data_IF_347161509222
#
_entry.id   IF_347161509222
#
_cell.length_a   1.000
_cell.length_b   1.000
_cell.length_c   1.000
_cell.angle_alpha   90.00
_cell.angle_beta   90.00
_cell.angle_gamma   90.00
#
_symmetry.space_group_name_H-M   'P 1'
#
loop_
_entity.id
_entity.type
_entity.pdbx_description
1 polymer ?
#
# COMPACT_ATOMS: atom_id res chain seq x y z
N UNK A 1 0.33 7.67 31.10
CA UNK A 1 0.31 9.29 31.35
C UNK A 1 0.02 10.04 29.82
N UNK A 2 1.07 9.88 28.63
CA UNK A 2 0.54 10.45 27.39
C UNK A 2 -0.54 10.23 26.83
N UNK A 3 -1.31 8.32 26.89
CA UNK A 3 -2.64 8.09 25.92
C UNK A 3 -3.59 8.48 26.71
N UNK A 4 -3.53 8.78 28.01
CA UNK A 4 -4.65 8.80 29.06
C UNK A 4 -4.92 10.72 27.95
N UNK A 5 -4.02 11.61 27.95
CA UNK A 5 -3.97 12.79 28.05
C UNK A 5 -4.64 12.75 26.33
N UNK A 6 -3.89 12.22 25.30
CA UNK A 6 -4.54 11.72 23.77
C UNK A 6 -6.14 11.73 23.69
N UNK A 7 -6.31 11.02 24.95
CA UNK A 7 -8.13 9.96 25.26
C UNK A 7 -8.66 11.01 25.61
N UNK A 8 -8.89 11.75 26.30
CA UNK A 8 -9.04 13.06 26.68
C UNK A 8 -9.62 14.57 25.74
N UNK A 9 -8.53 14.21 24.71
CA UNK A 9 -8.60 15.41 23.38
C UNK A 9 -9.92 14.78 22.24
N UNK A 10 -10.03 13.67 22.25
CA UNK A 10 -10.87 13.27 21.30
C UNK A 10 -12.18 14.41 21.30
N UNK A 11 -12.42 14.01 19.97
CA UNK A 11 -13.86 14.97 19.61
C UNK A 11 -13.27 16.62 19.77
N UNK A 12 -12.56 16.66 20.38
CA UNK A 12 -12.23 19.05 20.37
C UNK A 12 -11.66 19.41 19.44
N UNK A 13 -11.12 18.84 18.60
CA UNK A 13 -10.58 18.82 17.14
C UNK A 13 -11.08 20.14 16.37
N UNK A 14 -10.37 20.89 15.91
CA UNK A 14 -11.65 21.76 14.69
C UNK A 14 -12.16 20.88 13.38
N UNK A 15 -12.94 21.06 13.04
CA UNK A 15 -14.10 20.37 11.56
C UNK A 15 -12.40 20.51 10.65
N UNK A 16 -12.58 18.97 9.56
CA UNK A 16 -11.90 19.55 8.64
C UNK A 16 -12.83 20.41 7.36
N UNK A 17 -11.58 21.20 6.78
CA UNK A 17 -12.34 22.64 6.02
C UNK A 17 -13.11 21.91 5.16
N UNK A 18 -14.36 22.24 4.32
CA UNK A 18 -15.35 22.07 3.38
C UNK A 18 -14.52 21.87 2.20
N UNK A 19 -13.49 22.52 1.84
CA UNK A 19 -12.44 22.72 0.66
C UNK A 19 -11.57 21.41 0.42
N UNK A 20 -11.27 21.13 1.63
CA UNK A 20 -10.07 19.81 2.04
C UNK A 20 -11.59 18.67 1.72
N UNK A 21 -12.13 18.47 2.07
CA UNK A 21 -12.83 17.22 2.16
C UNK A 21 -13.61 17.39 0.78
N UNK A 22 -14.44 18.39 0.25
CA UNK A 22 -14.57 18.52 -1.29
C UNK A 22 -13.58 17.38 -2.36
N UNK A 23 -12.10 17.82 -1.89
CA UNK A 23 -10.80 17.03 -2.70
C UNK A 23 -11.14 15.61 -2.11
N UNK A 24 -10.95 15.44 -0.79
CA UNK A 24 -10.31 13.72 -0.85
C UNK A 24 -11.64 13.28 -0.56
N UNK A 25 -12.78 13.06 -0.03
CA UNK A 25 -14.12 12.76 0.04
C UNK A 25 -14.06 12.10 -1.46
N UNK A 26 -14.26 12.34 -2.51
CA UNK A 26 -14.55 11.41 -3.83
C UNK A 26 -13.36 10.36 -4.11
N UNK A 27 -11.96 10.90 -3.43
CA UNK A 27 -10.75 9.81 -3.70
C UNK A 27 -11.07 8.84 -3.08
N UNK A 28 -11.70 8.93 -1.82
CA UNK A 28 -11.60 8.10 -0.78
C UNK A 28 -12.68 7.07 -0.77
N UNK A 29 -13.84 7.89 -1.12
CA UNK A 29 -15.33 7.34 -1.32
C UNK A 29 -15.84 7.09 0.41
N UNK A 30 -15.40 7.94 1.22
CA UNK A 30 -15.86 8.11 2.88
C UNK A 30 -16.14 9.50 2.91
N UNK A 31 -17.18 9.98 3.83
CA UNK A 31 -17.34 11.02 4.86
C UNK A 31 -16.21 11.24 5.69
N UNK A 32 -15.55 12.42 5.54
CA UNK A 32 -14.78 12.94 6.33
C UNK A 32 -15.39 14.26 7.09
N UNK A 33 -16.90 14.36 7.61
CA UNK A 33 -17.76 15.47 8.27
C UNK A 33 -17.35 15.10 9.50
N UNK A 34 -17.16 13.86 10.20
CA UNK A 34 -16.96 14.00 11.62
C UNK A 34 -15.33 14.02 11.99
N UNK A 35 -14.57 13.92 11.15
CA UNK A 35 -13.28 14.38 11.62
C UNK A 35 -13.36 15.77 12.26
N UNK A 36 -12.08 15.70 13.27
CA UNK A 36 -11.41 16.12 14.12
C UNK A 36 -9.90 16.63 14.06
N UNK A 37 -9.59 17.94 13.73
CA UNK A 37 -8.71 17.98 13.14
C UNK A 37 -7.44 18.95 14.70
N UNK A 38 -6.24 18.62 14.82
CA UNK A 38 -5.28 19.02 16.14
C UNK A 38 -4.10 19.86 15.58
N UNK A 39 -3.77 20.94 16.10
CA UNK A 39 -2.53 21.46 15.29
C UNK A 39 -2.10 22.39 16.65
N UNK A 40 -3.02 22.61 17.75
CA UNK A 40 -2.83 23.35 19.07
C UNK A 40 -1.36 22.75 19.59
N UNK A 41 -0.59 23.48 20.61
CA UNK A 41 0.91 23.41 21.58
C UNK A 41 0.64 21.85 21.71
N UNK A 42 -0.33 21.15 21.83
CA UNK A 42 -0.26 19.61 22.52
C UNK A 42 -0.21 18.99 21.41
N UNK A 43 -0.61 18.95 20.33
CA UNK A 43 -0.46 17.80 19.56
C UNK A 43 0.77 18.24 18.40
N UNK A 44 1.21 19.51 18.40
CA UNK A 44 2.78 19.77 18.04
C UNK A 44 3.67 19.01 18.86
N UNK A 45 3.89 18.98 20.29
CA UNK A 45 4.87 18.69 21.08
C UNK A 45 4.61 16.71 21.05
N UNK A 46 2.99 16.34 21.24
CA UNK A 46 3.03 15.00 20.97
C UNK A 46 3.71 14.35 19.52
N UNK A 47 3.04 15.01 18.33
CA UNK A 47 3.87 14.39 17.27
C UNK A 47 5.18 14.29 17.09
N UNK A 48 6.17 15.58 17.67
CA UNK A 48 7.55 15.32 17.87
C UNK A 48 8.03 14.59 18.51
N UNK A 49 7.45 14.00 20.09
CA UNK A 49 7.51 12.74 21.03
C UNK A 49 7.72 11.75 20.45
N UNK A 50 6.73 11.88 19.06
CA UNK A 50 6.44 10.37 18.13
C UNK A 50 7.36 10.09 17.70
N UNK A 51 8.09 11.39 17.26
CA UNK A 51 8.73 11.81 16.27
C UNK A 51 7.97 11.44 14.38
N UNK A 52 6.78 11.95 14.98
CA UNK A 52 5.93 12.23 13.64
C UNK A 52 5.55 13.69 12.91
N UNK A 53 5.42 13.95 11.78
CA UNK A 53 4.66 14.54 11.46
C UNK A 53 3.42 15.39 11.76
N UNK A 54 2.87 14.18 11.86
CA UNK A 54 1.33 14.04 12.03
C UNK A 54 0.77 12.49 12.57
N UNK A 55 0.14 12.31 13.39
CA UNK A 55 -0.42 10.42 13.85
C UNK A 55 -1.88 11.19 13.85
N UNK A 56 -2.75 9.78 13.67
CA UNK A 56 -4.41 9.65 13.96
C UNK A 56 -4.87 8.28 14.88
N UNK A 57 -5.66 8.80 15.66
CA UNK A 57 -6.19 8.19 16.28
C UNK A 57 -8.14 8.71 16.78
N UNK A 58 -8.70 7.25 15.95
CA UNK A 58 -10.15 7.13 15.76
C UNK A 58 -10.47 8.54 14.54
N UNK A 59 -10.81 9.66 14.99
CA UNK A 59 -11.89 10.66 14.16
C UNK A 59 -10.83 11.78 14.20
N UNK A 60 -9.97 11.38 14.99
CA UNK A 60 -8.81 13.10 15.58
C UNK A 60 -7.63 12.88 14.95
N UNK A 61 -7.45 13.50 14.01
CA UNK A 61 -5.74 13.68 13.46
C UNK A 61 -5.23 15.28 14.55
N UNK A 62 -3.99 14.82 14.48
CA UNK A 62 -3.20 15.67 15.19
C UNK A 62 -1.74 16.02 14.02
N UNK A 63 -1.47 17.25 13.91
CA UNK A 63 -0.96 17.44 13.35
C UNK A 63 0.61 18.28 14.07
N UNK A 64 2.05 18.10 14.05
CA UNK A 64 2.83 18.93 14.28
C UNK A 64 3.22 20.26 13.41
N UNK A 65 3.78 21.34 14.26
CA UNK A 65 4.12 22.83 14.13
C UNK A 65 4.02 22.55 12.60
N UNK A 66 2.96 23.39 12.13
CA UNK A 66 3.20 23.94 10.63
C UNK A 66 2.95 22.41 9.59
N UNK A 67 2.54 21.98 10.20
CA UNK A 67 2.19 20.53 8.94
C UNK A 67 1.14 20.67 8.49
N UNK A 68 -0.48 21.22 9.20
CA UNK A 68 -1.18 21.10 8.93
C UNK A 68 -1.42 22.82 7.95
N UNK A 69 -1.00 22.23 6.22
CA UNK A 69 -1.34 22.95 5.14
C UNK A 69 -1.90 22.40 3.93
N UNK A 70 -2.86 22.49 3.58
CA UNK A 70 -4.26 22.33 2.93
C UNK A 70 -3.74 23.08 1.43
N UNK A 71 -2.88 24.42 1.63
CA UNK A 71 -2.43 25.22 0.70
C UNK A 71 -1.07 24.97 -0.23
N UNK A 72 -0.47 24.07 0.60
CA UNK A 72 0.73 23.30 -0.07
C UNK A 72 0.32 21.91 -0.69
N UNK A 73 1.39 21.84 -1.68
CA UNK A 73 1.29 19.87 -2.07
C UNK A 73 1.77 19.00 -1.05
N UNK A 74 2.68 19.06 -0.31
CA UNK A 74 3.22 18.62 1.02
C UNK A 74 2.12 17.96 1.95
N UNK A 75 1.61 19.38 2.48
CA UNK A 75 0.75 19.36 3.14
C UNK A 75 -0.77 18.52 3.05
N UNK A 76 -1.15 18.66 1.62
CA UNK A 76 -2.16 17.78 1.10
C UNK A 76 -1.80 16.46 1.27
N UNK A 77 -0.79 16.05 0.73
CA UNK A 77 -0.32 14.62 0.80
C UNK A 77 -0.59 14.42 2.04
N UNK A 78 0.27 14.87 3.66
CA UNK A 78 0.48 14.79 4.92
C UNK A 78 -1.35 14.50 5.26
N UNK A 79 -2.15 15.22 4.97
CA UNK A 79 -3.35 15.62 5.62
C UNK A 79 -4.09 13.88 4.50
N UNK A 80 -4.12 13.51 3.45
CA UNK A 80 -4.38 12.51 2.75
C UNK A 80 -3.95 11.48 3.57
N UNK A 81 -2.67 11.26 3.57
CA UNK A 81 -1.78 10.39 4.44
C UNK A 81 -2.47 10.04 5.43
N UNK A 82 -2.69 10.63 6.66
CA UNK A 82 -3.71 11.01 8.06
C UNK A 82 -4.73 10.10 7.97
N UNK A 83 -5.91 10.83 6.51
CA UNK A 83 -7.03 10.48 6.77
C UNK A 83 -7.70 9.08 6.14
N UNK A 84 -6.44 8.41 5.28
CA UNK A 84 -6.07 6.84 5.10
C UNK A 84 -5.83 6.25 6.44
N UNK A 85 -5.46 6.74 7.60
CA UNK A 85 -5.44 6.25 8.53
C UNK A 85 -6.53 6.37 9.43
N UNK A 86 -7.29 6.91 9.51
CA UNK A 86 -9.13 7.32 10.16
C UNK A 86 -9.87 6.50 9.26
N UNK A 87 -9.70 6.10 8.01
CA UNK A 87 -10.74 5.14 6.95
C UNK A 87 -10.24 3.60 7.41
N UNK A 88 -8.73 3.94 7.78
CA UNK A 88 -8.38 2.28 8.03
C UNK A 88 -8.52 1.88 9.92
N UNK A 89 -9.33 3.18 10.74
CA UNK A 89 -9.67 2.97 12.28
C UNK A 89 -11.26 2.96 12.38
N UNK A 90 -11.80 2.87 11.11
CA UNK A 90 -13.21 2.87 11.77
C UNK A 90 -13.69 1.22 12.15
N UNK A 91 -14.33 1.02 13.11
CA UNK A 91 -14.99 0.17 12.83
C UNK A 91 -15.69 -0.60 11.92
N UNK A 92 -15.65 -1.75 10.88
CA UNK A 92 -16.38 -2.55 10.23
C UNK A 92 -17.70 -2.70 10.31
N UNK A 93 -18.73 -1.42 10.48
CA UNK A 93 -19.96 -2.03 10.54
C UNK A 93 -20.53 -2.46 8.62
N UNK A 94 -20.11 -3.28 8.30
CA UNK A 94 -20.90 -4.10 7.36
C UNK A 94 -20.76 -5.79 7.67
N UNK A 95 -22.07 -6.17 8.44
CA UNK A 95 -21.62 -7.47 8.56
C UNK A 95 -22.76 -7.62 6.64
N UNK A 96 -21.57 -7.90 5.49
CA UNK A 96 -21.83 -8.52 4.71
C UNK A 96 -21.45 -9.76 5.19
N UNK A 97 -22.66 -11.00 4.63
CA UNK A 97 -21.91 -12.26 4.72
C UNK A 97 -20.80 -12.53 4.19
N UNK A 98 -19.52 -13.00 5.20
CA UNK A 98 -18.36 -13.11 4.90
C UNK A 98 -18.56 -14.48 4.46
N UNK A 99 -18.50 -14.44 2.74
CA UNK A 99 -18.40 -15.79 2.16
C UNK A 99 -16.69 -16.73 1.99
N UNK A 100 -15.76 -15.56 1.82
CA UNK A 100 -14.54 -15.86 2.16
C UNK A 100 -14.25 -17.14 3.31
N UNK A 101 -13.17 -18.14 3.07
CA UNK A 101 -13.19 -18.56 4.63
C UNK A 101 -11.68 -18.88 4.73
N UNK A 102 -11.46 -19.10 6.33
CA UNK A 102 -10.09 -19.43 6.39
C UNK A 102 -9.78 -21.29 5.78
N UNK A 103 -8.69 -21.45 5.22
CA UNK A 103 -8.54 -23.03 5.38
C UNK A 103 -8.26 -24.21 6.18
N UNK A 104 -8.95 -25.38 6.40
CA UNK A 104 -9.02 -26.13 7.38
C UNK A 104 -8.01 -27.48 6.63
N UNK A 105 -7.85 -28.21 7.30
CA UNK A 105 -6.97 -29.51 6.90
C UNK A 105 -5.72 -29.17 5.91
N UNK A 106 -5.71 -29.98 4.98
CA UNK A 106 -5.04 -29.67 3.98
C UNK A 106 -5.26 -29.74 2.52
N UNK A 107 -4.36 -28.88 1.69
CA UNK A 107 -4.77 -28.50 0.49
C UNK A 107 -4.16 -30.44 -0.24
N UNK A 108 -5.34 -30.64 -1.32
CA UNK A 108 -4.57 -31.84 -2.12
C UNK A 108 -3.30 -30.91 -2.90
N UNK A 109 -2.15 -31.84 -3.05
CA UNK A 109 -1.72 -32.08 -3.97
C UNK A 109 -0.48 -30.69 -3.51
N UNK A 110 -0.60 -30.16 -2.52
CA UNK A 110 0.34 -29.01 -2.02
C UNK A 110 0.31 -29.21 -0.45
N UNK A 111 1.21 -29.48 0.11
CA UNK A 111 1.48 -29.53 1.33
C UNK A 111 2.09 -28.40 2.63
N UNK A 112 2.40 -27.20 1.40
CA UNK A 112 2.71 -25.93 2.04
C UNK A 112 2.12 -25.05 1.75
N UNK A 113 0.60 -25.34 2.08
CA UNK A 113 -0.40 -24.50 2.32
C UNK A 113 -0.96 -24.96 3.43
N UNK A 114 -0.89 -24.35 4.62
CA UNK A 114 -1.31 -24.35 6.34
C UNK A 114 -2.23 -23.85 6.37
N UNK A 115 -2.70 -24.38 7.45
CA UNK A 115 -4.20 -23.04 7.92
C UNK A 115 -3.27 -22.12 8.61
N UNK A 116 -3.88 -20.75 8.36
CA UNK A 116 -3.49 -19.25 8.67
C UNK A 116 -3.54 -19.68 10.78
N UNK A 117 -2.11 -19.84 11.02
CA UNK A 117 -1.97 -19.49 12.54
C UNK A 117 -2.78 -18.49 13.53
N UNK A 118 -3.13 -18.71 14.20
CA UNK A 118 -4.11 -17.95 15.03
C UNK A 118 -3.49 -16.83 15.54
N UNK A 119 -2.65 -16.44 15.59
CA UNK A 119 -2.15 -15.29 15.93
C UNK A 119 -1.92 -14.34 14.58
N UNK A 120 -1.66 -14.75 13.46
CA UNK A 120 -1.93 -14.49 12.11
C UNK A 120 -3.31 -13.85 11.78
N UNK A 121 -4.31 -14.46 12.16
CA UNK A 121 -5.70 -14.37 11.82
C UNK A 121 -5.83 -12.69 11.98
N UNK A 122 -5.69 -11.71 13.03
CA UNK A 122 -5.91 -10.34 13.16
C UNK A 122 -5.95 -9.69 12.21
N UNK A 123 -3.93 -9.93 12.06
CA UNK A 123 -3.67 -8.93 10.63
C UNK A 123 -4.25 -9.32 9.22
N UNK A 124 -4.20 -10.91 8.89
CA UNK A 124 -4.91 -11.32 7.68
C UNK A 124 -6.15 -11.57 7.45
N UNK A 125 -7.37 -10.95 8.58
CA UNK A 125 -8.43 -10.22 8.33
C UNK A 125 -8.47 -9.05 7.95
N UNK A 126 -7.76 -8.29 8.41
CA UNK A 126 -7.43 -6.60 8.01
C UNK A 126 -7.23 -6.40 6.34
N UNK A 127 -6.19 -7.73 6.15
CA UNK A 127 -5.76 -7.67 4.66
C UNK A 127 -7.39 -8.14 3.34
N UNK A 128 -8.19 -8.66 4.43
CA UNK A 128 -9.30 -9.12 3.33
C UNK A 128 -10.42 -8.64 3.80
N UNK A 129 -10.57 -7.49 5.22
CA UNK A 129 -11.15 -6.46 5.39
C UNK A 129 -11.01 -5.19 3.86
N UNK A 130 -9.41 -5.11 3.74
CA UNK A 130 -9.46 -3.89 2.71
C UNK A 130 -9.72 -4.16 1.32
N UNK A 131 -9.71 -5.64 0.60
CA UNK A 131 -10.00 -6.74 -0.28
C UNK A 131 -11.63 -6.24 -0.55
N UNK A 132 -12.31 -6.13 0.99
CA UNK A 132 -14.08 -6.77 0.90
C UNK A 132 -14.13 -5.50 0.20
N UNK A 133 -13.56 -4.40 0.69
CA UNK A 133 -14.26 -2.66 0.32
C UNK A 133 -13.74 -2.61 -0.85
N UNK A 134 -12.83 -3.13 -1.52
CA UNK A 134 -11.98 -2.56 -2.90
C UNK A 134 -13.13 -3.52 -3.95
N UNK A 135 -13.10 -5.24 -3.62
CA UNK A 135 -13.57 -5.96 -4.51
C UNK A 135 -15.23 -5.98 -4.87
N UNK A 136 -15.95 -4.77 -4.63
CA UNK A 136 -17.30 -4.41 -4.40
C UNK A 136 -17.15 -3.53 -5.93
N UNK A 137 -15.84 -2.76 -5.96
CA UNK A 137 -15.96 -1.40 -6.62
C UNK A 137 -16.03 -1.56 -7.99
N UNK A 138 -16.50 -0.69 -8.92
CA UNK A 138 -16.60 -1.26 -10.65
C UNK A 138 -15.29 -1.11 -11.13
N UNK A 139 -14.55 -0.64 -11.00
CA UNK A 139 -14.22 -0.29 -11.47
C UNK A 139 -12.82 -1.79 -11.75
N UNK A 140 -12.50 -2.76 -10.28
CA UNK A 140 -11.94 -3.61 -9.74
C UNK A 140 -12.82 -5.05 -10.21
N UNK A 141 -14.57 -5.15 -10.46
CA UNK A 141 -15.33 -6.19 -10.74
C UNK A 141 -14.67 -5.89 -12.27
N UNK A 142 -14.58 -4.54 -12.95
CA UNK A 142 -14.69 -4.46 -14.40
C UNK A 142 -13.34 -5.40 -14.90
N UNK A 143 -12.14 -5.20 -14.39
CA UNK A 143 -10.95 -5.74 -14.33
C UNK A 143 -10.79 -6.87 -14.36
N UNK A 144 -11.68 -7.51 -13.26
CA UNK A 144 -11.37 -8.93 -12.99
C UNK A 144 -12.57 -9.28 -14.26
N UNK A 145 -13.92 -9.18 -14.62
CA UNK A 145 -14.62 -9.69 -15.44
C UNK A 145 -14.13 -9.86 -16.83
N UNK A 146 -12.95 -9.10 -17.24
CA UNK A 146 -12.53 -8.79 -18.41
C UNK A 146 -11.01 -10.15 -18.48
N UNK A 147 -10.66 -10.23 -17.50
CA UNK A 147 -9.39 -10.89 -17.35
C UNK A 147 -9.78 -11.76 -16.96
N UNK A 148 -10.60 -12.59 -16.31
CA UNK A 148 -10.65 -13.82 -15.67
C UNK A 148 -11.39 -14.66 -16.97
N UNK A 149 -10.47 -15.83 -17.48
CA UNK A 149 -11.75 -16.43 -18.57
C UNK A 149 -12.89 -17.05 -18.45
N UNK A 150 -13.10 -17.30 -17.08
CA UNK A 150 -14.64 -17.54 -16.41
C UNK A 150 -15.69 -16.19 -16.44
N UNK A 151 -15.02 -15.19 -16.32
CA UNK A 151 -15.50 -13.85 -16.66
C UNK A 151 -16.40 -13.36 -15.15
N UNK A 152 -15.76 -13.81 -14.27
CA UNK A 152 -15.96 -14.05 -12.87
C UNK A 152 -16.02 -12.50 -12.44
N UNK A 153 -16.17 -11.44 -11.57
CA UNK A 153 -15.88 -10.25 -10.93
C UNK A 153 -15.21 -10.37 -9.67
N UNK A 154 -14.49 -9.68 -9.43
CA UNK A 154 -13.43 -9.48 -7.89
C UNK A 154 -13.63 -10.24 -6.69
N UNK A 155 -15.54 -9.71 -6.61
CA UNK A 155 -16.43 -10.46 -5.26
C UNK A 155 -16.74 -11.30 -5.66
N UNK A 156 -17.19 -12.06 -6.79
CA UNK A 156 -17.32 -13.45 -7.05
C UNK A 156 -16.16 -14.44 -7.12
N UNK A 157 -14.88 -13.90 -7.30
CA UNK A 157 -13.82 -14.70 -6.86
C UNK A 157 -13.34 -14.67 -5.04
N UNK A 158 -13.75 -13.24 -4.44
CA UNK A 158 -14.05 -12.97 -3.22
C UNK A 158 -13.98 -14.00 -2.23
N UNK A 159 -15.55 -14.51 -3.08
CA UNK A 159 -17.29 -14.89 -2.63
C UNK A 159 -16.03 -16.83 -2.23
N UNK A 160 -15.20 -17.15 -2.96
CA UNK A 160 -15.22 -18.52 -3.04
C UNK A 160 -13.82 -18.44 -2.21
N UNK A 161 -12.79 -17.48 -2.56
CA UNK A 161 -11.37 -18.18 -2.47
C UNK A 161 -11.11 -18.62 -0.42
N UNK A 162 -10.58 -19.51 -0.27
CA UNK A 162 -9.84 -19.95 0.79
C UNK A 162 -8.46 -19.20 1.18
N UNK A 163 -8.76 -18.57 2.27
CA UNK A 163 -7.13 -18.35 2.93
C UNK A 163 -6.13 -19.06 3.64
N UNK A 164 -5.19 -19.16 2.80
CA UNK A 164 -3.76 -20.08 3.95
C UNK A 164 -2.94 -19.18 3.90
N UNK A 165 -1.61 -19.89 4.64
CA UNK A 165 -0.23 -19.25 4.38
C UNK A 165 0.48 -20.30 4.07
N UNK A 166 1.49 -20.14 3.66
CA UNK A 166 2.34 -20.85 2.29
C UNK A 166 3.64 -21.02 3.57
N UNK A 167 4.13 -22.33 3.67
CA UNK A 167 5.04 -22.40 4.56
C UNK A 167 6.39 -22.00 4.14
N UNK A 168 6.45 -22.20 2.72
CA UNK A 168 7.96 -21.90 1.42
C UNK A 168 7.81 -20.32 2.20
N UNK A 169 8.82 -19.94 2.01
CA UNK A 169 9.31 -18.34 2.31
C UNK A 169 9.45 -17.39 1.04
N UNK A 170 9.38 -16.64 0.49
CA UNK A 170 9.99 -16.30 -0.55
C UNK A 170 9.34 -16.02 -1.81
N UNK A 171 8.33 -16.87 -1.74
CA UNK A 171 7.20 -16.77 -3.10
C UNK A 171 6.06 -16.11 -2.86
N UNK A 172 6.10 -15.27 -1.93
CA UNK A 172 5.21 -13.93 -1.93
C UNK A 172 3.62 -14.68 -1.77
N UNK A 173 3.00 -15.05 -2.47
CA UNK A 173 2.01 -15.81 -2.84
C UNK A 173 1.75 -16.51 -3.66
N UNK A 174 0.66 -17.99 -3.40
CA UNK A 174 0.38 -18.85 -3.87
C UNK A 174 -1.37 -19.23 -4.19
N UNK A 175 -1.72 -19.52 -5.74
CA UNK A 175 -2.81 -20.06 -5.77
C UNK A 175 -2.83 -21.43 -6.61
N UNK A 176 -3.15 -22.77 -5.73
CA UNK A 176 -3.26 -23.83 -5.62
C UNK A 176 -3.97 -24.11 -7.83
N UNK A 177 -3.21 -24.58 -8.12
CA UNK A 177 -3.03 -25.55 -9.39
C UNK A 177 -4.25 -26.09 -9.10
N UNK A 178 -4.89 -27.05 -8.36
CA UNK A 178 -5.05 -28.52 -8.66
C UNK A 178 -6.70 -28.12 -7.63
N UNK A 179 -6.84 -27.17 -7.44
CA UNK A 179 -8.11 -27.13 -6.39
C UNK A 179 -9.27 -25.69 -6.56
N UNK A 180 -8.65 -24.83 -6.99
CA UNK A 180 -8.91 -23.23 -7.75
C UNK A 180 -9.23 -22.47 -6.52
N UNK A 181 -9.29 -22.50 -5.31
CA UNK A 181 -9.83 -21.03 -4.34
C UNK A 181 -8.94 -21.13 -3.33
N UNK A 182 -7.65 -21.62 -3.07
CA UNK A 182 -6.84 -21.62 -2.09
C UNK A 182 -5.81 -20.53 -2.51
N UNK A 183 -6.02 -19.27 -2.09
CA UNK A 183 -5.01 -18.33 -2.08
C UNK A 183 -4.40 -18.08 -0.58
N UNK A 184 -3.21 -18.19 -0.82
CA UNK A 184 -2.07 -18.09 0.52
C UNK A 184 -0.95 -16.86 0.42
N UNK A 185 -0.71 -16.11 1.19
CA UNK A 185 0.60 -15.39 1.73
C UNK A 185 1.41 -16.18 2.01
N UNK A 186 2.79 -15.80 2.07
CA UNK A 186 4.38 -16.78 2.73
C UNK A 186 4.51 -15.49 4.46
N UNK A 187 5.45 -16.03 4.84
CA UNK A 187 5.82 -15.41 6.01
C UNK A 187 6.83 -14.09 6.14
N UNK A 188 7.01 -14.09 5.01
CA UNK A 188 7.71 -12.52 4.74
C UNK A 188 6.68 -11.57 4.08
N UNK A 189 5.63 -11.80 3.60
CA UNK A 189 4.47 -11.00 3.15
C UNK A 189 3.71 -10.35 4.76
N UNK A 190 3.73 -11.86 5.08
CA UNK A 190 2.66 -11.40 7.05
C UNK A 190 3.73 -10.65 7.24
N UNK A 191 4.52 -10.45 7.77
CA UNK A 191 5.95 -9.62 8.30
C UNK A 191 5.50 -7.69 7.45
N UNK A 192 5.68 -8.01 6.63
CA UNK A 192 5.45 -6.61 5.99
C UNK A 192 3.90 -5.98 6.36
N UNK A 193 3.13 -5.98 6.25
CA UNK A 193 1.95 -6.12 7.16
C UNK A 193 0.54 -5.78 6.47
N UNK A 194 -0.25 -5.74 6.87
CA UNK A 194 -1.51 -5.89 6.03
C UNK A 194 -1.76 -5.68 5.06
N UNK A 195 -1.34 -4.51 4.09
CA UNK A 195 -1.77 -3.82 2.86
C UNK A 195 -0.82 -4.67 1.83
N UNK A 196 0.41 -5.08 2.33
CA UNK A 196 1.42 -6.21 1.29
C UNK A 196 0.13 -7.31 1.18
N UNK A 197 -0.02 -7.98 2.48
CA UNK A 197 -0.85 -9.16 2.66
C UNK A 197 -2.14 -8.97 1.00
N UNK A 198 -3.03 -7.95 1.68
CA UNK A 198 -3.91 -7.43 0.55
C UNK A 198 -3.57 -7.51 -0.69
N UNK A 199 -2.66 -6.79 -1.32
CA UNK A 199 -1.78 -6.98 -2.36
C UNK A 199 -1.76 -7.80 -2.80
N UNK A 200 -0.77 -8.40 -2.54
CA UNK A 200 -0.51 -10.16 -2.95
C UNK A 200 -2.03 -10.98 -2.90
N UNK A 201 -3.29 -10.61 -2.32
CA UNK A 201 -3.63 -12.01 -2.10
C UNK A 201 -5.03 -11.30 -3.09
N UNK A 202 -4.91 -9.86 -3.97
CA UNK A 202 -5.46 -9.35 -4.85
C UNK A 202 -4.85 -10.45 -6.13
N UNK A 203 -3.51 -10.29 -5.84
CA UNK A 203 -3.20 -10.95 -7.45
C UNK A 203 -3.10 -12.15 -7.52
N UNK A 204 -2.97 -13.12 -6.46
CA UNK A 204 -3.99 -14.42 -5.97
C UNK A 204 -5.06 -14.81 -5.89
N UNK A 205 -6.41 -13.75 -6.11
CA UNK A 205 -7.41 -13.97 -6.78
C UNK A 205 -7.61 -13.72 -8.61
N UNK A 206 -6.77 -13.59 -8.37
CA UNK A 206 -7.02 -13.23 -10.28
C UNK A 206 -6.09 -14.75 -10.41
N UNK A 207 -5.27 -15.20 -10.40
CA UNK A 207 -4.97 -16.56 -10.53
C UNK A 207 -6.31 -17.96 -10.23
N UNK A 208 -6.74 -17.27 -8.90
CA UNK A 208 -8.17 -18.10 -9.03
C UNK A 208 -9.12 -18.38 -9.51
N UNK A 209 -9.49 -17.16 -10.03
CA UNK A 209 -10.63 -16.85 -11.12
C UNK A 209 -9.94 -17.71 -13.08
N UNK A 210 -8.45 -18.08 -13.05
CA UNK A 210 -7.91 -19.13 -14.01
C UNK A 210 -7.13 -18.52 -14.65
N UNK A 211 -7.01 -17.03 -14.51
CA UNK A 211 -5.49 -16.11 -15.20
C UNK A 211 -4.42 -16.59 -14.69
N UNK A 212 -3.44 -17.04 -15.89
CA UNK A 212 -1.84 -17.25 -15.99
C UNK A 212 -1.22 -16.27 -16.79
N UNK A 213 -1.59 -15.14 -17.28
CA UNK A 213 -0.68 -14.28 -17.29
C UNK A 213 -0.29 -13.47 -15.95
N UNK A 214 0.74 -13.29 -15.77
CA UNK A 214 1.55 -13.09 -14.34
C UNK A 214 1.17 -11.24 -14.28
N UNK A 215 1.20 -10.69 -15.79
CA UNK A 215 1.69 -9.36 -15.33
C UNK A 215 -0.01 -9.06 -15.51
N UNK A 216 -0.79 -9.51 -16.27
CA UNK A 216 -2.31 -9.39 -15.72
C UNK A 216 -2.54 -9.51 -14.38
N UNK A 217 -2.42 -10.44 -13.28
CA UNK A 217 -2.80 -10.43 -12.37
C UNK A 217 -1.46 -9.68 -11.45
N UNK A 218 -0.57 -8.96 -11.65
CA UNK A 218 -0.02 -8.21 -11.02
C UNK A 218 -0.41 -6.95 -11.30
N UNK A 219 -1.22 -6.38 -12.21
CA UNK A 219 -2.14 -5.34 -12.28
C UNK A 219 -3.38 -5.20 -11.47
N UNK A 220 -3.68 -6.50 -10.58
CA UNK A 220 -5.39 -6.58 -10.00
C UNK A 220 -5.23 -5.59 -8.95
N UNK A 221 -3.71 -5.59 -8.10
CA UNK A 221 -4.29 -4.81 -6.97
C UNK A 221 -4.36 -2.95 -7.54
N UNK A 222 -3.16 -2.62 -8.45
CA UNK A 222 -3.49 -1.23 -8.68
C UNK A 222 -4.76 -1.15 -9.81
N UNK A 223 -5.64 -1.83 -10.24
CA UNK A 223 -6.87 -2.02 -10.78
C UNK A 223 -8.11 -1.60 -9.41
N UNK A 224 -7.78 -2.23 -8.56
CA UNK A 224 -8.23 -1.96 -7.37
C UNK A 224 -8.32 -0.79 -6.14
N UNK A 225 -7.12 -0.32 -6.11
CA UNK A 225 -6.91 0.39 -5.94
C UNK A 225 -5.97 0.19 -4.53
N UNK A 226 -5.43 -1.10 -4.18
CA UNK A 226 -4.41 -1.37 -3.46
C UNK A 226 -3.19 -1.07 -3.81
N UNK A 227 -2.69 -0.22 -2.93
CA UNK A 227 -0.95 0.14 -3.40
C UNK A 227 -0.40 -0.17 -2.21
N UNK A 228 1.04 -0.78 -2.60
CA UNK A 228 1.57 -0.94 -1.48
C UNK A 228 2.64 0.35 -1.72
N UNK A 229 3.90 0.42 -1.44
CA UNK A 229 5.16 1.07 -0.92
C UNK A 229 5.67 0.44 -1.66
N UNK A 230 6.34 0.76 -2.85
CA UNK A 230 7.93 0.10 -3.78
C UNK A 230 9.05 -0.52 -2.52
N UNK A 231 9.40 -1.52 -2.61
CA UNK A 231 10.75 -1.39 -1.33
C UNK A 231 11.83 -1.71 -2.11
N UNK A 232 12.52 -0.83 -2.19
CA UNK A 232 14.09 -0.63 -2.62
C UNK A 232 14.80 -1.28 -1.67
N UNK A 233 15.30 -2.65 -2.28
CA UNK A 233 16.83 -3.35 -1.82
C UNK A 233 17.72 -2.66 -1.77
N UNK A 234 18.31 -2.37 -3.14
CA UNK A 234 19.88 -2.15 -4.08
C UNK A 234 19.40 -0.72 -4.63
N UNK A 235 20.43 -0.12 -4.53
CA UNK A 235 21.02 0.69 -5.62
C UNK A 235 21.71 0.40 -6.01
N UNK A 236 22.26 0.35 -7.41
CA UNK A 236 23.70 -0.03 -8.17
C UNK A 236 23.90 1.13 -9.35
N UNK A 237 25.32 1.57 -9.12
CA UNK A 237 26.26 1.52 -8.34
C UNK A 237 25.31 2.44 -7.30
N UNK A 238 25.89 2.57 -5.25
CA UNK A 238 25.26 3.23 -4.43
C UNK A 238 25.74 5.00 -4.50
N UNK A 239 26.67 4.94 -5.07
CA UNK A 239 27.05 6.17 -5.54
C UNK A 239 27.56 6.54 -7.13
N UNK A 240 27.72 7.80 -7.46
CA UNK A 240 27.73 8.44 -8.67
C UNK A 240 27.82 9.93 -8.88
N UNK A 241 27.91 10.70 -10.35
CA UNK A 241 27.97 11.86 -10.41
C UNK A 241 26.19 12.28 -11.70
N UNK A 242 25.74 13.27 -11.22
CA UNK A 242 24.82 14.31 -12.27
C UNK A 242 25.68 13.00 -13.25
N UNK A 243 23.99 12.91 -13.73
CA UNK A 243 23.86 12.37 -15.66
C UNK A 243 24.39 10.72 -15.82
N UNK A 244 24.92 10.17 -14.17
CA UNK A 244 25.48 8.59 -14.21
C UNK A 244 24.16 7.75 -14.32
N UNK A 245 24.04 7.06 -14.69
CA UNK A 245 22.90 5.56 -14.91
C UNK A 245 22.87 5.01 -13.39
N UNK A 246 21.86 4.61 -13.13
CA UNK A 246 21.84 3.66 -12.01
C UNK A 246 20.72 3.04 -11.97
N UNK A 247 20.49 1.81 -11.43
CA UNK A 247 19.85 0.97 -11.54
C UNK A 247 19.09 0.85 -10.11
N UNK A 248 18.12 0.62 -9.84
CA UNK A 248 17.19 1.09 -8.32
C UNK A 248 16.35 -0.75 -8.84
N UNK A 249 16.75 -1.50 -7.90
CA UNK A 249 16.40 -2.52 -7.45
C UNK A 249 15.39 -2.73 -6.19
N UNK A 250 14.17 -3.44 -6.25
CA UNK A 250 13.12 -3.40 -5.35
C UNK A 250 11.95 -4.61 -5.84
N UNK A 251 11.05 -4.44 -5.31
CA UNK A 251 9.80 -5.31 -5.31
C UNK A 251 8.93 -4.95 -4.98
N UNK A 252 7.54 -5.40 -5.62
CA UNK A 252 6.26 -4.95 -5.58
C UNK A 252 5.89 -3.53 -6.08
N UNK A 253 4.53 -3.04 -5.96
CA UNK A 253 3.79 -1.98 -7.02
C UNK A 253 4.64 -0.74 -7.57
N UNK A 254 4.84 -0.74 -8.66
CA UNK A 254 5.13 0.39 -9.29
C UNK A 254 4.54 0.08 -10.61
N UNK A 255 3.69 -0.77 -10.87
CA UNK A 255 3.38 -1.68 -12.01
C UNK A 255 4.42 -1.71 -13.23
N UNK A 256 3.84 -2.14 -14.42
CA UNK A 256 4.60 -2.20 -15.05
C UNK A 256 5.57 -1.57 -16.53
N UNK A 257 5.08 -0.34 -16.22
CA UNK A 257 5.65 0.97 -16.55
C UNK A 257 5.61 2.49 -15.85
N UNK A 258 5.79 2.83 -15.75
CA UNK A 258 6.11 4.26 -15.21
C UNK A 258 4.80 5.17 -15.44
N UNK A 259 3.96 5.19 -14.41
CA UNK A 259 2.77 5.95 -15.08
C UNK A 259 2.72 7.54 -14.79
N UNK A 260 1.93 8.30 -15.36
CA UNK A 260 2.20 9.75 -15.27
C UNK A 260 2.27 10.11 -13.54
N UNK A 261 1.71 10.09 -12.82
CA UNK A 261 1.87 10.22 -11.46
C UNK A 261 3.05 9.41 -10.58
N UNK A 262 4.30 8.84 -11.07
CA UNK A 262 5.01 8.20 -10.62
C UNK A 262 6.14 8.99 -10.57
N UNK A 263 7.20 9.23 -10.14
CA UNK A 263 8.38 9.66 -9.69
C UNK A 263 9.29 9.19 -8.91
N UNK A 264 10.74 8.86 -9.08
CA UNK A 264 11.82 8.79 -8.95
C UNK A 264 12.71 9.83 -8.26
N UNK A 265 12.75 10.41 -7.13
CA UNK A 265 13.49 11.32 -6.78
C UNK A 265 14.70 11.25 -5.92
N UNK A 266 16.16 11.32 -6.06
CA UNK A 266 16.66 12.02 -5.07
C UNK A 266 16.98 12.98 -4.16
N UNK A 267 16.88 12.86 -3.46
CA UNK A 267 17.20 14.53 -2.52
C UNK A 267 15.92 14.95 -2.10
N UNK A 268 14.84 14.64 -3.12
CA UNK A 268 13.41 15.43 -3.40
C UNK A 268 13.88 15.88 -4.63
N UNK A 269 14.66 15.63 -5.48
CA UNK A 269 14.43 15.87 -7.07
C UNK A 269 14.52 14.74 -7.64
N UNK A 270 13.41 15.15 -8.86
CA UNK A 270 13.06 14.41 -9.50
C UNK A 270 13.49 13.95 -10.71
N UNK A 271 14.12 12.78 -11.23
CA UNK A 271 15.14 12.12 -12.03
C UNK A 271 14.41 12.26 -13.62
N UNK A 272 12.90 12.24 -13.36
CA UNK A 272 12.80 12.11 -14.50
C UNK A 272 12.01 10.90 -15.33
N UNK A 273 12.11 10.68 -16.20
CA UNK A 273 11.62 9.38 -17.07
C UNK A 273 12.71 8.24 -16.72
N UNK A 274 12.24 7.62 -16.49
CA UNK A 274 12.78 5.96 -16.21
C UNK A 274 13.58 5.78 -17.44
N UNK A 275 14.69 5.39 -18.15
CA UNK A 275 15.58 4.69 -19.41
C UNK A 275 14.85 3.23 -19.30
N UNK A 276 14.89 2.70 -18.18
CA UNK A 276 14.39 1.07 -18.06
C UNK A 276 13.28 1.22 -17.13
N UNK A 277 11.87 -0.02 -17.10
CA UNK A 277 11.53 -0.07 -16.26
C UNK A 277 11.10 -1.45 -16.14
N UNK A 278 11.75 -2.64 -15.61
CA UNK A 278 11.75 -3.46 -16.09
C UNK A 278 10.79 -4.40 -14.66
N UNK A 279 9.47 -4.72 -15.12
CA UNK A 279 8.99 -5.34 -13.65
C UNK A 279 8.90 -6.56 -13.73
N UNK A 280 9.08 -7.10 -12.98
CA UNK A 280 9.28 -8.69 -12.75
C UNK A 280 8.77 -9.33 -11.38
N UNK A 281 8.04 -10.41 -11.32
CA UNK A 281 7.18 -11.23 -10.27
C UNK A 281 8.23 -10.83 -8.97
N UNK A 282 9.71 -11.38 -9.21
CA UNK A 282 10.52 -11.48 -8.76
C UNK A 282 11.24 -9.80 -8.25
N UNK A 283 10.98 -8.88 -8.85
CA UNK A 283 11.48 -7.63 -8.27
C UNK A 283 11.27 -6.61 -9.26
N UNK A 284 11.09 -5.62 -9.41
CA UNK A 284 11.22 -4.59 -10.40
C UNK A 284 12.92 -3.42 -10.61
N UNK A 285 13.09 -3.76 -11.38
CA UNK A 285 14.64 -3.42 -11.85
C UNK A 285 14.45 -1.90 -12.95
N UNK A 286 14.70 -0.95 -12.43
CA UNK A 286 14.38 0.51 -12.29
C UNK A 286 15.74 1.48 -13.04
N UNK A 287 16.20 1.44 -13.99
CA UNK A 287 17.08 2.40 -14.77
C UNK A 287 17.01 3.79 -14.88
N UNK A 288 17.72 4.48 -13.97
CA UNK A 288 17.69 6.23 -14.02
C UNK A 288 18.84 6.70 -14.08
N UNK A 289 18.57 7.95 -14.34
CA UNK A 289 19.68 8.85 -14.55
C UNK A 289 19.72 9.77 -13.57
N UNK A 290 21.00 9.99 -12.37
CA UNK A 290 20.93 10.87 -11.28
C UNK A 290 20.62 12.34 -12.10
N UNK A 291 19.72 12.94 -11.45
CA UNK A 291 18.94 14.29 -11.69
C UNK A 291 20.03 14.89 -11.64
N UNK A 292 20.20 16.25 -12.45
CA UNK A 292 20.73 17.64 -12.19
C UNK A 292 20.37 18.56 -10.98
N UNK A 293 20.78 19.10 -10.50
CA UNK A 293 20.78 19.74 -9.36
C UNK A 293 21.05 19.63 -8.02
N UNK A 294 21.69 18.30 -7.54
CA UNK A 294 21.95 17.71 -6.76
C UNK A 294 23.54 18.30 -6.19
N UNK A 295 23.56 18.56 -4.76
CA UNK A 295 24.86 18.53 -4.36
C UNK A 295 25.36 17.44 -3.94
N UNK A 296 27.21 17.84 -3.93
CA UNK A 296 28.04 16.37 -3.31
C UNK A 296 27.49 15.82 -2.18
N UNK A 297 27.42 14.89 -2.10
CA UNK A 297 27.11 14.31 -0.11
C UNK A 297 25.77 13.27 -0.54
N UNK A 298 25.52 12.45 0.67
CA UNK A 298 24.46 11.96 0.88
C UNK A 298 23.06 12.15 0.55
N UNK A 299 22.75 11.63 -0.05
CA UNK A 299 20.72 12.16 -0.65
C UNK A 299 19.61 10.38 -0.44
N UNK A 300 18.98 10.83 -0.48
CA UNK A 300 18.14 9.81 0.20
C UNK A 300 17.24 9.56 -1.58
N UNK A 301 17.32 8.02 -1.78
CA UNK A 301 16.48 8.04 -2.89
C UNK A 301 15.08 7.37 -2.69
N UNK A 302 14.26 7.46 -3.45
CA UNK A 302 12.81 7.27 -3.33
C UNK A 302 12.10 6.85 -4.96
N UNK A 303 11.29 5.66 -4.86
CA UNK A 303 10.31 5.76 -6.11
C UNK A 303 8.94 6.11 -5.27
N UNK A 304 8.07 6.61 -5.77
CA UNK A 304 7.03 6.97 -5.72
C UNK A 304 5.98 6.31 -6.50
N UNK A 305 5.03 5.79 -6.60
CA UNK A 305 4.25 5.25 -7.37
C UNK A 305 2.59 5.42 -6.80
N UNK A 306 1.81 6.50 -7.77
CA UNK A 306 0.57 6.81 -7.36
C UNK A 306 0.66 7.59 -5.62
N UNK A 307 1.56 8.41 -5.63
CA UNK A 307 1.69 9.31 -4.45
C UNK A 307 2.33 8.53 -2.77
N UNK A 308 2.53 7.42 -3.04
CA UNK A 308 2.66 6.60 -1.84
C UNK A 308 4.12 6.47 -2.38
N UNK A 309 5.09 6.56 -1.41
CA UNK A 309 6.83 6.82 -1.26
C UNK A 309 7.42 5.25 -0.66
N UNK A 310 8.49 5.06 -1.36
CA UNK A 310 9.37 3.82 -1.00
C UNK A 310 9.88 3.78 0.35
N UNK A 311 10.47 3.15 0.99
CA UNK A 311 11.61 3.25 1.54
C UNK A 311 12.15 3.97 1.25
N UNK A 312 13.18 5.01 2.07
CA UNK A 312 14.32 5.74 1.27
C UNK A 312 15.86 5.06 1.35
N UNK A 313 16.59 5.01 0.70
CA UNK A 313 17.91 4.59 0.31
C UNK A 313 18.31 5.09 -0.21
N UNK A 314 20.05 5.51 1.03
CA UNK A 314 20.79 6.50 0.77
C UNK A 314 21.85 5.93 -0.69
N UNK A 315 21.98 7.05 -1.38
CA UNK A 315 23.11 7.38 -2.43
C UNK A 315 23.87 8.52 -2.34
N UNK A 316 25.35 8.42 -2.62
CA UNK A 316 26.16 9.54 -2.29
C UNK A 316 26.69 9.96 -3.82
N UNK A 317 26.38 11.49 -4.21
CA UNK A 317 26.73 12.20 -5.06
C UNK A 317 27.89 12.51 -5.00
N UNK A 318 28.46 12.32 -6.29
CA UNK A 318 30.02 12.65 -6.47
C UNK A 318 30.34 14.26 -6.66
N UNK A 319 31.27 14.50 -6.60
CA UNK A 319 31.63 15.76 -7.59
C UNK A 319 31.96 15.26 -8.76
#
# INVERSE_FOLDING_TARGET
>A
MLASEILARKGSGRPLEPEVRRFVEPRFGYDFSKIRIHTDSFAARTAHDLGAEAFTIGRDVFFGTGRYNPSSSEGRRLIAHELTHVVQQMPLLSKKIQLWSYGTGTVPGDADFIPVPADHRPRAQSAMDIITRVAGNRRCNNYFRRNCPSGETAQQVLDRVRLWEYRTRGVLGVTNALGGNEIAYDPDVYRIGRWFIASTLLHEMMHACGQNDERTCEMAPDECYVFTPYIIRTITPSSGRVGDVVSIEGAFSVGPTQGPSDRIEFGGIDAGRALSWVYAHAGTVIRVRVPAGLTPGRVNVVVINNTIPSNPRSFTVRP
#
